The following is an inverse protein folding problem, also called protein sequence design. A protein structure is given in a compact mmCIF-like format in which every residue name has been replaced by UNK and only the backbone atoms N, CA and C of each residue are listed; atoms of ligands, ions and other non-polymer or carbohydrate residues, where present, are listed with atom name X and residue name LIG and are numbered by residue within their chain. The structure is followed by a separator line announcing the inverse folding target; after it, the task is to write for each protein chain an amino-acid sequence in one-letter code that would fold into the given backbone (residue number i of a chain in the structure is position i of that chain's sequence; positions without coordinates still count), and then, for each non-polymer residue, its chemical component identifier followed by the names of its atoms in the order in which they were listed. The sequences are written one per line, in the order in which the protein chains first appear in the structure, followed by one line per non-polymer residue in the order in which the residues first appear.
data_IF_336324829206
#
_entry.id   IF_336324829206
#
_cell.length_a   1.000
_cell.length_b   1.000
_cell.length_c   1.000
_cell.angle_alpha   90.00
_cell.angle_beta   90.00
_cell.angle_gamma   90.00
#
_symmetry.space_group_name_H-M   'P 1'
#
loop_
_entity.id
_entity.type
_entity.pdbx_description
1 polymer ?
#
# COMPACT_ATOMS: atom_id res chain seq x y z
N UNK A 1 19.23 -10.28 27.35
CA UNK A 1 19.29 -10.35 25.94
C UNK A 1 20.44 -9.47 25.30
N UNK A 2 20.79 -10.27 24.37
CA UNK A 2 22.40 -9.82 23.63
C UNK A 2 22.09 -8.34 23.04
N UNK A 3 21.39 -8.57 22.22
CA UNK A 3 20.82 -7.48 21.68
C UNK A 3 21.86 -7.55 19.97
N UNK A 4 21.98 -8.56 19.65
CA UNK A 4 22.54 -9.01 18.33
C UNK A 4 21.93 -8.75 17.31
N UNK A 5 23.25 -8.06 16.70
CA UNK A 5 22.11 -7.59 15.25
C UNK A 5 22.86 -8.39 14.09
N UNK A 6 22.71 -9.57 13.51
CA UNK A 6 23.16 -10.20 12.32
C UNK A 6 22.41 -10.88 11.46
N UNK A 7 23.09 -11.70 10.71
CA UNK A 7 22.46 -12.37 9.51
C UNK A 7 21.36 -13.33 9.83
N UNK A 8 21.77 -13.89 11.18
CA UNK A 8 21.13 -15.03 11.73
C UNK A 8 19.86 -14.51 12.43
N UNK A 9 20.77 -13.77 13.18
CA UNK A 9 19.12 -12.68 13.69
C UNK A 9 18.24 -12.45 12.93
N UNK A 10 18.30 -12.16 11.53
CA UNK A 10 17.65 -11.58 10.72
C UNK A 10 16.86 -13.22 10.22
N UNK A 11 17.59 -14.28 9.99
CA UNK A 11 16.77 -15.53 9.94
C UNK A 11 15.75 -16.14 10.78
N UNK A 12 16.16 -15.84 11.96
CA UNK A 12 15.52 -16.14 13.33
C UNK A 12 14.29 -15.72 13.53
N UNK A 13 13.87 -14.13 12.81
CA UNK A 13 12.96 -13.05 13.06
C UNK A 13 12.41 -13.79 12.22
N UNK A 14 12.98 -14.22 10.94
CA UNK A 14 11.68 -14.85 10.20
C UNK A 14 11.29 -16.27 10.52
N UNK A 15 11.50 -17.42 10.92
CA UNK A 15 11.37 -17.89 11.80
C UNK A 15 10.47 -17.95 12.74
N UNK A 16 10.27 -16.72 14.01
CA UNK A 16 9.11 -16.09 14.63
C UNK A 16 8.21 -15.76 13.94
N UNK A 17 8.53 -14.63 13.18
CA UNK A 17 7.50 -14.56 12.34
C UNK A 17 6.46 -15.56 11.90
N UNK A 18 6.70 -16.47 11.30
CA UNK A 18 6.16 -17.31 10.70
C UNK A 18 5.09 -18.11 11.79
N UNK A 19 5.58 -18.26 13.12
CA UNK A 19 5.41 -18.75 14.35
C UNK A 19 3.97 -17.74 14.89
N UNK A 20 4.37 -16.46 14.60
CA UNK A 20 3.39 -15.58 15.57
C UNK A 20 3.41 -14.24 14.77
N UNK A 21 3.11 -13.89 13.49
CA UNK A 21 2.67 -13.01 12.82
C UNK A 21 2.47 -11.72 13.41
N UNK A 22 1.50 -11.74 14.44
CA UNK A 22 1.26 -11.03 15.31
C UNK A 22 1.84 -10.45 16.17
N UNK A 23 2.90 -10.58 16.89
CA UNK A 23 3.81 -10.19 17.80
C UNK A 23 5.03 -9.25 16.98
N UNK A 24 4.58 -7.99 17.70
CA UNK A 24 4.73 -7.26 17.13
C UNK A 24 6.39 -5.84 17.54
N UNK A 25 6.77 -6.94 18.64
CA UNK A 25 8.08 -6.99 18.73
C UNK A 25 9.55 -7.46 17.86
N UNK A 26 8.66 -8.99 17.19
CA UNK A 26 9.39 -9.38 16.47
C UNK A 26 9.75 -8.39 15.09
N UNK A 27 8.84 -8.03 14.55
CA UNK A 27 8.87 -6.87 13.97
C UNK A 27 9.41 -5.71 13.86
N UNK A 28 9.59 -5.26 14.75
CA UNK A 28 10.18 -3.98 15.56
C UNK A 28 11.82 -4.30 15.38
N UNK A 29 12.32 -5.52 16.11
CA UNK A 29 13.78 -6.03 16.07
C UNK A 29 14.26 -6.10 14.79
N UNK A 30 13.21 -7.04 14.18
CA UNK A 30 13.85 -7.61 12.33
C UNK A 30 14.09 -6.38 12.04
N UNK A 31 13.24 -4.92 11.52
CA UNK A 31 13.52 -3.65 11.25
C UNK A 31 15.06 -3.02 11.46
N UNK A 32 14.96 -3.10 12.94
CA UNK A 32 16.37 -2.34 13.43
C UNK A 32 17.82 -3.41 13.21
N UNK A 33 17.36 -4.82 12.96
CA UNK A 33 18.83 -5.77 12.31
C UNK A 33 18.71 -5.42 10.74
N UNK A 34 17.36 -5.40 9.76
CA UNK A 34 17.65 -4.54 8.52
C UNK A 34 18.34 -3.41 8.35
N UNK A 35 18.05 -2.33 9.25
CA UNK A 35 18.98 -1.54 9.52
C UNK A 35 20.37 -1.20 9.40
N UNK A 36 20.67 -2.37 10.49
CA UNK A 36 22.19 -2.28 11.05
C UNK A 36 22.60 -2.69 9.49
N UNK A 37 22.34 -4.08 9.02
CA UNK A 37 22.98 -4.85 8.19
C UNK A 37 23.02 -3.45 6.95
N UNK A 38 22.02 -3.02 6.44
CA UNK A 38 21.61 -2.51 5.36
C UNK A 38 21.27 -3.28 4.35
N UNK A 39 20.89 -4.67 4.53
CA UNK A 39 20.04 -4.87 3.91
C UNK A 39 19.05 -4.84 2.70
N UNK A 40 18.94 -5.83 1.96
CA UNK A 40 18.10 -5.37 0.49
C UNK A 40 16.59 -5.50 0.58
N UNK A 41 15.92 -3.83 0.78
CA UNK A 41 14.85 -3.92 1.05
C UNK A 41 13.59 -4.22 -0.30
N UNK A 42 14.33 -4.48 -1.32
CA UNK A 42 13.82 -5.24 -2.37
C UNK A 42 13.45 -6.75 -2.03
N UNK A 43 14.28 -7.24 -1.53
CA UNK A 43 13.99 -8.47 -0.95
C UNK A 43 13.11 -8.80 0.06
N UNK A 44 13.39 -7.67 1.16
CA UNK A 44 12.31 -7.59 2.37
C UNK A 44 10.72 -7.00 1.95
N UNK A 45 10.88 -6.41 0.53
CA UNK A 45 9.35 -6.34 0.15
C UNK A 45 8.83 -7.31 -0.31
N UNK A 46 9.70 -8.42 -1.12
CA UNK A 46 9.15 -9.85 -1.40
C UNK A 46 8.80 -10.81 -0.39
N UNK A 47 9.59 -10.49 0.28
CA UNK A 47 9.29 -11.46 1.88
C UNK A 47 7.86 -11.04 2.88
N UNK A 48 7.92 -9.84 2.64
CA UNK A 48 6.63 -9.46 3.42
C UNK A 48 5.37 -9.55 2.54
N UNK A 49 5.60 -9.40 1.30
CA UNK A 49 4.38 -9.51 0.25
C UNK A 49 3.98 -11.21 0.70
N UNK A 50 5.05 -12.12 0.37
CA UNK A 50 4.31 -13.67 1.11
C UNK A 50 3.76 -13.34 2.34
N UNK A 51 3.82 -13.19 3.29
CA UNK A 51 3.58 -13.28 4.62
C UNK A 51 2.13 -12.42 4.88
N UNK A 52 2.27 -11.33 4.06
CA UNK A 52 0.85 -10.63 3.63
C UNK A 52 -0.32 -11.58 3.33
N UNK A 53 -0.04 -12.18 1.99
CA UNK A 53 -0.73 -12.83 1.40
C UNK A 53 -1.49 -14.02 2.10
N UNK A 54 -0.70 -14.65 2.92
CA UNK A 54 -1.16 -15.53 4.23
C UNK A 54 -2.21 -14.70 5.32
N UNK A 55 -1.40 -13.84 5.72
CA UNK A 55 -1.99 -13.62 6.97
C UNK A 55 -2.32 -11.78 7.03
N UNK A 56 -3.30 -11.84 5.68
CA UNK A 56 -3.92 -10.48 5.06
C UNK A 56 -4.40 -9.60 6.54
N UNK A 57 -4.99 -9.90 7.28
CA UNK A 57 -5.89 -9.36 8.38
C UNK A 57 -5.03 -9.20 9.58
N UNK A 58 -3.60 -9.47 9.15
CA UNK A 58 -2.61 -8.88 10.53
C UNK A 58 -2.22 -7.62 10.52
N UNK A 59 -2.38 -6.48 11.32
CA UNK A 59 -2.22 -4.96 11.33
C UNK A 59 -0.18 -5.12 11.45
N UNK A 60 0.38 -5.79 12.00
CA UNK A 60 1.83 -6.06 12.11
C UNK A 60 2.55 -6.16 10.66
N UNK A 61 1.83 -7.16 9.81
CA UNK A 61 2.89 -7.09 8.50
C UNK A 61 2.60 -5.99 7.43
N UNK A 62 0.97 -5.38 7.20
CA UNK A 62 0.91 -4.19 6.67
C UNK A 62 1.65 -3.14 7.81
N UNK A 63 1.96 -2.72 8.48
CA UNK A 63 2.78 -1.52 9.21
C UNK A 63 4.27 -2.02 8.67
N UNK A 64 4.32 -3.45 8.79
CA UNK A 64 5.95 -3.73 8.74
C UNK A 64 6.23 -3.27 7.00
N UNK A 65 5.36 -3.58 5.92
CA UNK A 65 5.27 -3.15 4.93
C UNK A 65 5.31 -1.85 4.19
N UNK A 66 4.71 -1.09 5.04
CA UNK A 66 4.70 0.16 5.14
C UNK A 66 6.01 1.16 5.33
N UNK A 67 6.36 0.78 7.03
CA UNK A 67 7.76 0.81 6.79
C UNK A 67 8.97 0.33 6.18
N UNK A 68 8.89 -0.55 5.53
CA UNK A 68 10.10 -1.30 4.25
C UNK A 68 9.66 -0.07 2.79
N UNK A 69 8.61 0.60 2.50
CA UNK A 69 8.37 1.00 1.64
C UNK A 69 8.59 2.65 1.77
N UNK A 70 8.70 3.04 2.83
CA UNK A 70 9.05 4.28 3.32
C UNK A 70 10.53 4.32 3.14
N UNK A 71 11.07 2.76 4.32
CA UNK A 71 12.56 3.11 3.57
C UNK A 71 12.94 2.82 2.21
N UNK A 72 12.48 2.78 1.27
CA UNK A 72 12.89 2.33 -0.32
C UNK A 72 12.85 3.95 -0.92
N UNK A 73 11.70 4.42 0.01
CA UNK A 73 11.52 5.75 -0.89
C UNK A 73 12.20 6.42 -0.25
N UNK A 74 13.03 6.35 0.74
CA UNK A 74 13.95 7.63 0.99
C UNK A 74 15.75 7.04 0.23
N UNK A 75 15.70 5.58 0.32
CA UNK A 75 16.60 5.27 -0.29
C UNK A 75 17.17 5.99 -1.67
N UNK A 76 16.04 6.11 -2.56
CA UNK A 76 15.68 6.47 -3.85
C UNK A 76 16.08 8.11 -3.76
N UNK A 77 15.09 8.25 -2.77
CA UNK A 77 15.48 10.12 -2.57
C UNK A 77 16.99 10.43 -2.72
N UNK A 78 17.58 9.76 -1.19
CA UNK A 78 18.94 9.71 -0.89
C UNK A 78 19.92 9.28 -2.10
N UNK A 79 19.88 8.70 -3.07
CA UNK A 79 20.62 8.41 -4.23
C UNK A 79 20.53 9.05 -5.41
N UNK A 80 19.16 9.90 -5.66
CA UNK A 80 19.55 11.00 -6.53
C UNK A 80 19.72 12.15 -6.00
N UNK A 81 19.57 12.51 -4.61
CA UNK A 81 19.58 13.61 -4.29
C UNK A 81 20.95 14.68 -4.67
N UNK A 82 22.13 14.01 -4.74
CA UNK A 82 23.75 14.13 -4.64
C UNK A 82 24.06 13.91 -6.11
N UNK A 83 23.16 13.88 -7.44
CA UNK A 83 23.22 13.67 -8.82
C UNK A 83 22.30 15.06 -9.80
N UNK A 84 21.17 15.48 -9.04
CA UNK A 84 20.53 15.87 -9.68
C UNK A 84 19.38 15.48 -11.15
N UNK A 85 19.60 14.32 -10.86
CA UNK A 85 18.48 13.47 -11.83
C UNK A 85 17.22 13.41 -11.35
N UNK A 86 16.49 14.19 -11.47
CA UNK A 86 14.69 14.17 -10.99
C UNK A 86 13.77 13.42 -12.20
N UNK A 87 14.48 13.36 -13.29
CA UNK A 87 13.31 12.36 -13.90
C UNK A 87 13.81 10.95 -13.49
N UNK A 88 14.57 11.08 -13.35
CA UNK A 88 14.90 8.94 -12.86
C UNK A 88 14.80 8.76 -11.22
N UNK A 89 14.90 9.70 -10.89
CA UNK A 89 14.27 9.59 -9.22
C UNK A 89 12.69 9.90 -9.36
N UNK A 90 11.98 10.35 -10.11
CA UNK A 90 10.15 10.37 -10.48
C UNK A 90 10.28 9.05 -10.80
N UNK A 91 11.03 8.28 -12.15
CA UNK A 91 10.61 7.39 -12.25
C UNK A 91 10.71 5.95 -11.53
N UNK A 92 11.60 6.06 -10.91
CA UNK A 92 12.01 4.75 -9.56
C UNK A 92 10.65 5.35 -8.39
N UNK A 93 10.43 6.09 -7.94
CA UNK A 93 9.14 6.58 -7.35
C UNK A 93 7.93 5.80 -7.89
N UNK A 94 7.72 6.23 -9.31
CA UNK A 94 6.31 6.13 -10.09
C UNK A 94 5.82 4.36 -9.67
N UNK A 95 7.55 3.57 -9.84
CA UNK A 95 7.56 2.30 -10.04
C UNK A 95 7.54 1.61 -8.63
N UNK A 96 7.55 1.87 -8.12
CA UNK A 96 7.35 1.69 -6.65
C UNK A 96 5.73 1.77 -6.10
N UNK A 97 5.21 3.03 -6.22
CA UNK A 97 3.64 3.55 -6.52
C UNK A 97 3.22 2.15 -7.40
N UNK A 98 3.42 2.16 -8.35
CA UNK A 98 2.64 0.62 -9.15
C UNK A 98 2.46 -0.54 -8.35
N UNK A 99 3.99 -0.67 -8.40
CA UNK A 99 4.28 -2.09 -7.46
C UNK A 99 3.06 -2.11 -6.20
N UNK A 100 3.13 -0.86 -5.56
CA UNK A 100 2.47 -1.16 -4.32
C UNK A 100 0.71 -1.16 -4.74
N UNK A 101 0.79 -0.66 -5.37
CA UNK A 101 -0.95 -0.27 -6.31
C UNK A 101 -1.42 -1.55 -6.59
N UNK A 102 -0.46 -2.81 -7.83
CA UNK A 102 -0.43 -3.65 -8.16
C UNK A 102 -0.70 -4.64 -7.23
N UNK A 103 -0.06 -4.74 -6.09
CA UNK A 103 -0.15 -5.75 -4.82
C UNK A 103 -1.23 -5.18 -4.13
N UNK A 104 -1.26 -4.14 -4.12
CA UNK A 104 -2.95 -4.29 -2.97
C UNK A 104 -3.79 -4.42 -4.09
N UNK A 105 -3.80 -4.09 -4.88
CA UNK A 105 -5.06 -4.51 -6.30
C UNK A 105 -5.27 -6.39 -6.03
N UNK A 106 -4.44 -7.39 -5.87
CA UNK A 106 -4.33 -8.68 -5.86
C UNK A 106 -4.61 -9.14 -4.20
N UNK A 107 -4.87 -8.34 -3.14
CA UNK A 107 -5.08 -8.56 -2.09
C UNK A 107 -6.70 -8.26 -2.03
N UNK A 108 -7.02 -7.17 -2.80
CA UNK A 108 -8.70 -6.37 -2.99
C UNK A 108 -9.43 -7.69 -3.54
N UNK A 109 -8.82 -8.02 -4.35
CA UNK A 109 -9.10 -9.25 -5.41
C UNK A 109 -9.32 -10.44 -4.83
N UNK A 110 -9.16 -11.20 -3.66
CA UNK A 110 -9.15 -11.72 -3.09
C UNK A 110 -10.40 -11.21 -1.46
N UNK A 111 -9.78 -10.38 -1.03
CA UNK A 111 -10.99 -9.84 0.28
C UNK A 111 -11.59 -8.37 -0.09
N UNK A 112 -12.53 -7.67 -0.81
CA UNK A 112 -12.75 -6.76 -1.63
C UNK A 112 -13.12 -5.39 -0.17
N UNK A 113 -13.23 -6.19 0.97
CA UNK A 113 -13.49 -5.57 2.32
C UNK A 113 -12.52 -5.56 2.99
N UNK A 114 -11.12 -6.14 2.42
CA UNK A 114 -9.72 -5.93 3.42
C UNK A 114 -9.11 -4.50 3.39
N UNK A 115 -9.72 -4.00 4.87
CA UNK A 115 -9.51 -2.77 5.72
C UNK A 115 -8.26 -2.50 5.54
N UNK A 116 -7.07 -3.71 5.48
CA UNK A 116 -5.64 -2.95 5.68
C UNK A 116 -5.46 -2.73 4.38
N UNK A 117 -5.52 -3.64 3.25
CA UNK A 117 -5.03 -3.18 1.93
C UNK A 117 -6.09 -2.03 1.78
N UNK A 118 -7.16 -1.69 2.06
CA UNK A 118 -7.87 -0.01 1.61
C UNK A 118 -6.68 0.86 2.38
N UNK A 119 -6.14 1.46 3.16
CA UNK A 119 -5.70 1.63 4.17
C UNK A 119 -4.29 1.56 4.02
N UNK A 120 -3.97 0.88 3.33
CA UNK A 120 -2.72 1.12 2.57
C UNK A 120 -2.35 1.50 1.83
N UNK A 121 -3.36 1.18 0.13
CA UNK A 121 -3.87 2.24 -0.93
C UNK A 121 -3.81 3.41 -0.59
N UNK A 122 -4.34 3.89 0.23
CA UNK A 122 -4.70 5.46 0.53
C UNK A 122 -3.70 5.88 1.19
N UNK A 123 -2.90 4.93 2.03
CA UNK A 123 -1.76 5.93 2.75
C UNK A 123 -0.71 5.99 1.09
N UNK A 124 -0.39 5.35 0.40
CA UNK A 124 0.45 4.98 -0.83
C UNK A 124 -0.20 6.39 -1.81
N UNK A 125 -1.03 6.41 -2.26
CA UNK A 125 -1.39 7.64 -3.16
C UNK A 125 -1.62 8.89 -2.48
N UNK A 126 -1.91 8.87 -1.50
CA UNK A 126 -1.25 10.36 -0.74
C UNK A 126 -0.22 10.59 -0.34
N UNK A 127 0.99 9.63 -0.15
CA UNK A 127 1.94 9.58 0.52
C UNK A 127 3.23 10.46 -1.16
N UNK A 128 2.78 9.45 -2.12
CA UNK A 128 3.33 9.30 -3.04
C UNK A 128 2.45 11.44 -4.22
N UNK A 129 1.78 11.06 -3.74
CA UNK A 129 1.02 11.96 -4.79
C UNK A 129 0.40 11.50 -6.25
N UNK A 130 0.07 10.39 -5.59
CA UNK A 130 0.31 9.38 -7.18
C UNK A 130 -1.42 8.93 -7.64
N UNK A 131 -2.58 9.91 -7.33
CA UNK A 131 -3.44 9.79 -7.55
C UNK A 131 -4.58 9.52 -9.20
N UNK A 132 -3.46 9.25 -10.13
CA UNK A 132 -3.87 8.96 -11.55
C UNK A 132 -4.20 7.28 -11.29
N UNK A 133 -5.38 7.18 -12.02
CA UNK A 133 -5.96 5.85 -12.50
C UNK A 133 -6.91 5.25 -11.39
N UNK A 134 -6.76 6.03 -10.36
CA UNK A 134 -7.65 5.24 -8.98
C UNK A 134 -9.20 5.79 -8.98
N UNK A 135 -10.00 6.68 -10.14
CA UNK A 135 -11.33 6.46 -10.32
C UNK A 135 -11.53 5.65 -11.38
N UNK A 136 -10.85 5.47 -12.27
CA UNK A 136 -11.26 3.89 -13.02
C UNK A 136 -11.26 3.18 -12.44
N UNK A 137 -10.00 2.38 -11.47
CA UNK A 137 -9.93 1.35 -10.61
C UNK A 137 -11.20 1.48 -9.54
N UNK A 138 -11.86 2.49 -9.09
CA UNK A 138 -12.92 2.29 -8.64
C UNK A 138 -14.33 1.67 -9.18
N UNK A 139 -13.92 2.44 -10.40
CA UNK A 139 -15.59 2.02 -11.84
C UNK A 139 -14.96 0.49 -12.01
N UNK A 140 -14.22 0.17 -12.07
CA UNK A 140 -14.01 -1.39 -12.57
C UNK A 140 -14.50 -2.20 -11.38
N UNK A 141 -14.20 -2.01 -10.11
CA UNK A 141 -14.74 -2.30 -8.83
C UNK A 141 -15.64 -2.33 -8.90
N UNK A 142 -16.74 -1.37 -9.00
CA UNK A 142 -18.09 -1.22 -9.03
C UNK A 142 -18.47 -1.91 -10.03
N UNK A 143 -18.22 -2.09 -10.89
CA UNK A 143 -18.75 -2.84 -11.94
C UNK A 143 -19.08 -4.47 -11.95
N UNK A 144 -17.88 -4.74 -10.91
CA UNK A 144 -18.44 -5.94 -10.66
C UNK A 144 -18.71 -6.40 -9.03
N UNK A 145 -18.73 -5.65 -8.36
CA UNK A 145 -19.65 -5.51 -7.28
C UNK A 145 -19.85 -4.44 -6.78
N UNK A 146 -21.32 -3.34 -7.35
CA UNK A 146 -21.99 -2.23 -7.26
C UNK A 146 -22.27 -1.58 -5.93
N UNK A 147 -22.31 -3.01 -4.94
CA UNK A 147 -22.67 -2.90 -3.27
C UNK A 147 -21.13 -3.03 -2.49
N UNK A 148 -20.07 -3.07 -3.20
CA UNK A 148 -18.31 -2.57 -2.02
C UNK A 148 -18.13 -1.27 -1.52
N UNK A 149 -18.86 -1.01 -1.06
CA UNK A 149 -18.72 0.17 0.04
C UNK A 149 -17.40 0.47 0.11
N UNK A 150 -16.44 -0.37 -0.03
CA UNK A 150 -14.63 0.63 -0.27
C UNK A 150 -14.43 0.96 -1.41
N UNK A 151 -15.03 0.53 -2.62
CA UNK A 151 -14.91 1.17 -3.80
C UNK A 151 -15.57 2.70 -3.82
N UNK A 152 -16.53 2.64 -3.15
CA UNK A 152 -17.59 3.85 -3.09
C UNK A 152 -16.67 5.23 -1.97
N UNK A 153 -16.26 4.18 -0.77
CA UNK A 153 -15.79 5.07 0.09
C UNK A 153 -14.22 5.47 -0.68
N UNK A 154 -13.45 4.98 -1.18
CA UNK A 154 -12.34 4.97 -2.04
C UNK A 154 -12.25 6.01 -3.10
N UNK A 155 -13.41 5.88 -3.39
CA UNK A 155 -13.89 6.85 -4.84
C UNK A 155 -13.75 8.62 -3.90
N UNK A 156 -14.94 8.16 -3.31
CA UNK A 156 -14.84 9.96 -1.92
C UNK A 156 -13.57 10.27 -1.79
N UNK A 157 -12.78 9.08 -1.50
CA UNK A 157 -11.42 9.90 -0.88
C UNK A 157 -10.48 10.09 -2.02
N UNK A 158 -10.23 10.08 -3.23
CA UNK A 158 -9.90 10.51 -3.86
C UNK A 158 -9.99 11.62 -4.60
N UNK A 159 -11.29 11.66 -4.53
CA UNK A 159 -12.27 13.13 -5.00
C UNK A 159 -11.77 14.15 -3.78
N UNK A 160 -12.12 13.58 -2.67
CA UNK A 160 -11.62 14.78 -1.50
C UNK A 160 -10.55 15.47 -1.66
N UNK A 161 -9.11 14.64 -1.77
CA UNK A 161 -7.96 14.90 -2.10
C UNK A 161 -7.33 14.99 -3.09
N UNK A 162 -8.17 15.62 -3.88
CA UNK A 162 -7.51 16.37 -5.74
C UNK A 162 -8.36 17.15 -6.04
N UNK A 163 -9.68 16.79 -6.34
CA UNK A 163 -10.40 18.09 -7.00
C UNK A 163 -11.34 18.80 -6.32
N UNK A 164 -12.09 17.85 -5.20
CA UNK A 164 -13.08 18.07 -4.09
C UNK A 164 -14.08 18.06 -4.91
N UNK A 165 -15.34 18.32 -4.48
CA UNK A 165 -16.64 17.75 -4.63
C UNK A 165 -17.55 19.50 -5.09
N UNK A 166 -16.56 19.83 -6.44
CA UNK A 166 -17.08 21.40 -6.53
C UNK A 166 -17.70 21.61 -8.16
N UNK A 167 -18.72 22.39 -8.38
CA UNK A 167 -19.12 22.54 -9.87
C UNK A 167 -19.43 21.13 -10.81
N UNK A 168 -18.15 21.27 -11.62
CA UNK A 168 -18.44 20.58 -12.39
C UNK A 168 -18.65 18.63 -11.85
N UNK A 169 -17.55 18.92 -10.87
CA UNK A 169 -17.05 17.36 -10.67
C UNK A 169 -18.51 17.02 -9.79
N UNK A 170 -18.76 17.91 -8.70
CA UNK A 170 -19.78 17.43 -8.04
C UNK A 170 -21.30 17.33 -8.91
N UNK A 171 -21.46 17.28 -10.20
CA UNK A 171 -22.71 17.29 -10.99
C UNK A 171 -22.09 16.22 -11.61
N UNK A 172 -20.84 15.80 -11.99
CA UNK A 172 -20.44 14.23 -12.67
C UNK A 172 -20.49 13.51 -11.38
N UNK A 173 -20.17 13.34 -10.79
CA UNK A 173 -20.38 12.55 -9.78
C UNK A 173 -22.05 11.86 -9.15
N UNK A 174 -22.94 13.49 -9.05
CA UNK A 174 -24.33 12.79 -8.67
C UNK A 174 -24.74 12.50 -9.62
N UNK A 175 -24.67 12.50 -11.43
CA UNK A 175 -25.00 11.76 -12.59
C UNK A 175 -24.47 10.40 -12.62
N UNK A 176 -22.92 10.38 -12.30
CA UNK A 176 -22.38 8.73 -12.01
C UNK A 176 -22.78 8.25 -11.05
N UNK A 177 -23.83 8.49 -10.01
CA UNK A 177 -24.22 7.37 -8.97
C UNK A 177 -25.40 7.35 -9.22
N UNK A 178 -26.10 8.45 -9.81
CA UNK A 178 -27.70 7.97 -9.98
C UNK A 178 -27.83 6.48 -11.15
N UNK A 179 -26.99 6.76 -12.57
CA UNK A 179 -26.32 5.68 -13.35
C UNK A 179 -25.89 4.25 -12.55
N UNK A 180 -25.20 4.42 -11.47
CA UNK A 180 -24.92 3.49 -10.68
C UNK A 180 -26.37 2.62 -9.95
N UNK A 181 -26.77 3.78 -9.37
CA UNK A 181 -28.16 3.33 -8.41
C UNK A 181 -29.67 2.64 -9.43
N UNK A 182 -29.80 3.06 -10.70
CA UNK A 182 -30.28 2.24 -11.54
C UNK A 182 -29.84 0.70 -11.54
N UNK A 183 -29.02 0.32 -11.39
CA UNK A 183 -28.51 -1.40 -11.86
C UNK A 183 -28.42 -1.81 -10.45
N UNK A 184 -28.98 -0.97 -9.03
CA UNK A 184 -29.21 -2.20 -7.95
C UNK A 184 -30.18 -1.17 -7.32
N UNK A 185 -31.56 -1.11 -7.40
CA UNK A 185 -32.25 0.02 -6.86
C UNK A 185 -32.71 -0.46 -5.51
N UNK A 186 -32.56 -2.22 -5.08
CA UNK A 186 -32.75 -2.67 -3.83
C UNK A 186 -31.87 -2.03 -2.62
#
# INVERSE_FOLDING_TARGET
ASNERSLRTLELTRDCAALNPSNYTIWYFRRLVIQELGSDLRAELDYIKSVIVDNAKNYQVWHHRKCIVENVKQQIVDKHSASGHTDLMEKELSDLVDEEKRFVALMIRQDSKNYHGWQHRQWVINDFKRFEGELEYTSELMDDDIRNNSAWNHRYYVIFNTTGFVGPVLESEIKFTLEKIVLAPN
#
